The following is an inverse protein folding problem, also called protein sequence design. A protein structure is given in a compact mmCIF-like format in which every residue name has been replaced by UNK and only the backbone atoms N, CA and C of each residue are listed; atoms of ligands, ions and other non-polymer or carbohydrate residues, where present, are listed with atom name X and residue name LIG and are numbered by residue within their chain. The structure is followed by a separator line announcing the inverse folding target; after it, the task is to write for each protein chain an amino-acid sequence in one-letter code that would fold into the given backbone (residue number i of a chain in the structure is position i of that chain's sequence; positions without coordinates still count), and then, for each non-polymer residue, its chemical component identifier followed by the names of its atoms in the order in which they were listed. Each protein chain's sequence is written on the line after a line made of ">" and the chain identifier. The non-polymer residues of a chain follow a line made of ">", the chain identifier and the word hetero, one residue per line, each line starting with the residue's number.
data_IF_036666860209
#
_entry.id   IF_036666860209
#
_cell.length_a   1.000
_cell.length_b   1.000
_cell.length_c   1.000
_cell.angle_alpha   90.00
_cell.angle_beta   90.00
_cell.angle_gamma   90.00
#
_symmetry.space_group_name_H-M   'P 1'
#
loop_
_entity.id
_entity.type
_entity.pdbx_description
1 polymer ?
#
# COMPACT_ATOMS: atom_id res chain seq x y z
N UNK A 1 21.81 -3.84 16.26
CA UNK A 1 20.68 -4.32 17.09
C UNK A 1 19.56 -4.85 15.85
N UNK A 2 18.90 -6.40 15.88
CA UNK A 2 18.40 -6.78 15.04
C UNK A 2 16.24 -6.35 16.00
N UNK A 3 15.40 -6.20 15.00
CA UNK A 3 13.85 -5.84 15.25
C UNK A 3 13.30 -6.94 14.66
N UNK A 4 12.07 -7.26 15.28
CA UNK A 4 11.12 -8.10 14.55
C UNK A 4 9.84 -7.27 15.34
N UNK A 5 9.15 -6.97 14.58
CA UNK A 5 7.40 -6.15 14.66
C UNK A 5 6.69 -7.25 13.53
N UNK A 6 5.80 -7.82 14.31
CA UNK A 6 4.30 -8.30 13.72
C UNK A 6 3.23 -7.61 13.96
N UNK A 7 2.22 -6.62 12.76
CA UNK A 7 1.53 -5.94 12.78
C UNK A 7 1.84 -4.72 13.33
N UNK A 8 0.94 -4.05 14.34
CA UNK A 8 1.49 -2.50 15.28
C UNK A 8 1.78 -3.28 16.69
N UNK A 9 2.10 -4.11 16.81
CA UNK A 9 2.34 -4.84 18.43
C UNK A 9 3.59 -4.38 18.50
N UNK A 10 4.22 -5.09 19.95
CA UNK A 10 5.10 -4.70 20.50
C UNK A 10 6.58 -5.48 19.88
N UNK A 11 7.33 -4.27 19.93
CA UNK A 11 8.54 -4.64 19.07
C UNK A 11 9.37 -5.31 19.87
N UNK A 12 10.26 -6.48 19.58
CA UNK A 12 11.22 -7.82 19.52
C UNK A 12 12.40 -7.12 19.46
N UNK A 13 13.49 -7.18 20.47
CA UNK A 13 14.76 -6.97 20.01
C UNK A 13 15.90 -7.60 20.38
N UNK A 14 16.55 -8.02 19.47
CA UNK A 14 18.05 -9.07 19.74
C UNK A 14 19.07 -8.10 19.43
N UNK A 15 19.86 -8.76 20.02
CA UNK A 15 21.74 -8.05 19.28
C UNK A 15 22.09 -9.49 19.28
N UNK A 16 22.59 -9.71 18.06
CA UNK A 16 22.97 -10.25 17.06
C UNK A 16 25.00 -10.28 17.24
N UNK A 17 25.44 -11.37 17.55
CA UNK A 17 26.95 -11.43 17.53
C UNK A 17 28.10 -10.28 17.02
N UNK A 18 27.25 -10.16 15.49
CA UNK A 18 28.23 -9.22 14.84
C UNK A 18 27.71 -8.28 13.89
N UNK A 19 28.18 -6.98 13.82
CA UNK A 19 27.56 -5.91 13.37
C UNK A 19 27.79 -6.19 11.20
N UNK A 20 28.36 -7.65 11.38
CA UNK A 20 28.89 -7.70 9.91
C UNK A 20 27.36 -7.89 9.10
N UNK A 21 27.50 -7.70 7.55
CA UNK A 21 26.62 -7.76 6.99
C UNK A 21 26.38 -9.41 6.66
N UNK A 22 25.36 -10.43 6.75
CA UNK A 22 25.52 -11.62 6.47
C UNK A 22 25.08 -11.70 4.80
N UNK A 23 25.56 -12.40 4.20
CA UNK A 23 25.65 -13.07 2.62
C UNK A 23 24.69 -13.92 2.31
N UNK A 24 24.02 -13.94 1.61
CA UNK A 24 22.58 -14.61 0.70
C UNK A 24 22.92 -14.88 -0.55
N UNK A 25 23.14 -16.34 -0.86
CA UNK A 25 23.27 -16.74 -2.17
C UNK A 25 21.70 -16.79 -2.69
N UNK A 26 21.28 -17.21 -1.83
CA UNK A 26 19.68 -17.98 -2.69
C UNK A 26 18.61 -17.00 -1.93
N UNK A 27 17.40 -16.43 -2.53
CA UNK A 27 16.19 -16.58 -1.47
C UNK A 27 15.04 -17.02 -1.60
N UNK A 28 14.79 -18.09 -1.02
CA UNK A 28 13.47 -18.31 -0.91
C UNK A 28 12.38 -18.22 -0.58
N UNK A 29 10.66 -17.98 -0.85
CA UNK A 29 9.89 -17.83 -0.62
C UNK A 29 9.10 -18.94 -0.23
N UNK A 30 7.68 -18.84 0.82
CA UNK A 30 6.94 -20.26 0.94
C UNK A 30 7.55 -21.60 1.21
N UNK A 31 8.64 -21.84 0.70
CA UNK A 31 9.24 -22.66 1.26
C UNK A 31 10.90 -22.71 0.35
N UNK A 32 11.85 -24.04 0.56
CA UNK A 32 12.56 -24.45 0.08
C UNK A 32 12.85 -25.24 -0.37
N UNK A 33 13.65 -26.09 -1.34
CA UNK A 33 13.69 -27.83 -1.53
C UNK A 33 14.87 -28.30 -0.80
N UNK A 34 14.35 -29.74 -0.55
CA UNK A 34 15.79 -30.28 0.27
C UNK A 34 17.02 -30.18 0.59
N UNK A 35 17.45 -29.98 -1.19
CA UNK A 35 18.68 -29.93 -1.01
C UNK A 35 19.41 -28.35 -0.23
N UNK A 36 18.06 -27.79 -0.18
CA UNK A 36 19.05 -26.40 0.59
C UNK A 36 18.10 -26.26 2.11
N UNK A 37 17.52 -26.99 2.58
CA UNK A 37 16.96 -26.95 3.82
C UNK A 37 18.07 -26.98 4.92
N UNK A 38 18.23 -26.61 5.56
CA UNK A 38 19.71 -26.67 6.69
C UNK A 38 18.78 -26.65 7.70
N UNK A 39 19.67 -27.38 8.83
CA UNK A 39 18.92 -27.45 10.13
C UNK A 39 19.12 -26.10 11.26
N UNK A 40 17.66 -25.88 11.48
CA UNK A 40 16.70 -26.66 12.19
C UNK A 40 15.61 -26.64 11.01
N UNK A 41 16.17 -25.48 9.81
CA UNK A 41 14.50 -25.32 8.77
C UNK A 41 14.14 -27.05 8.13
N UNK A 42 14.56 -27.98 8.44
CA UNK A 42 14.39 -29.38 7.59
C UNK A 42 13.45 -29.99 8.18
N UNK A 43 13.05 -29.59 9.34
CA UNK A 43 11.56 -30.18 9.66
C UNK A 43 10.15 -29.27 9.89
N UNK A 44 10.47 -27.74 8.61
CA UNK A 44 9.44 -27.27 8.70
C UNK A 44 8.77 -26.81 7.81
N UNK A 45 7.42 -27.62 7.38
CA UNK A 45 6.37 -28.23 5.98
C UNK A 45 6.61 -26.64 5.48
N UNK A 46 6.51 -26.64 4.07
CA UNK A 46 6.10 -25.29 3.02
C UNK A 46 4.94 -24.77 3.58
N UNK A 47 5.05 -23.17 3.81
CA UNK A 47 3.73 -22.81 3.74
C UNK A 47 3.13 -23.12 2.53
N UNK A 48 1.53 -22.85 3.21
CA UNK A 48 0.53 -22.65 2.45
C UNK A 48 -0.20 -21.57 2.72
N UNK A 49 -0.47 -21.06 1.72
CA UNK A 49 -1.45 -19.26 1.62
C UNK A 49 -0.94 -18.35 0.69
N UNK A 50 -1.04 -17.09 1.00
CA UNK A 50 -0.59 -15.86 0.31
C UNK A 50 0.42 -15.14 0.86
N UNK A 51 1.66 -14.97 0.05
CA UNK A 51 3.24 -13.91 0.87
C UNK A 51 2.53 -12.56 -1.14
N UNK A 52 2.64 -11.68 0.07
CA UNK A 52 2.63 -10.62 -0.93
C UNK A 52 3.42 -8.70 -0.27
N UNK A 53 3.70 -8.18 -1.09
CA UNK A 53 4.26 -6.78 -0.47
C UNK A 53 5.96 -7.35 0.60
N UNK A 54 6.51 -8.22 -0.24
CA UNK A 54 7.86 -8.54 0.34
C UNK A 54 8.91 -6.96 -0.10
N UNK A 55 9.48 -6.50 0.75
CA UNK A 55 10.59 -5.32 0.78
C UNK A 55 11.80 -5.37 1.55
N UNK A 56 12.62 -5.48 1.19
CA UNK A 56 14.08 -5.99 1.01
C UNK A 56 15.43 -5.00 1.16
N UNK A 57 15.47 -4.27 2.26
CA UNK A 57 16.23 -2.82 1.75
C UNK A 57 15.74 -1.80 0.63
N UNK A 58 14.51 -1.64 1.10
CA UNK A 58 12.98 -0.62 0.70
C UNK A 58 12.98 -1.01 -0.48
N UNK A 59 13.41 -2.04 -1.30
CA UNK A 59 13.30 -2.61 -2.71
C UNK A 59 12.42 -3.69 -2.73
N UNK A 60 11.47 -3.40 -3.46
CA UNK A 60 9.92 -4.24 -3.98
C UNK A 60 10.80 -5.94 -4.52
N UNK A 61 10.52 -6.61 -3.50
CA UNK A 61 10.68 -8.27 -4.50
C UNK A 61 9.43 -8.19 -5.87
N UNK A 62 9.98 -8.27 -6.70
CA UNK A 62 9.53 -8.67 -7.82
C UNK A 62 9.15 -10.30 -8.24
N UNK A 63 7.85 -10.98 -7.62
CA UNK A 63 7.55 -12.53 -7.70
C UNK A 63 7.36 -12.64 -9.17
N UNK A 64 7.30 -11.61 -10.41
CA UNK A 64 6.59 -12.01 -11.65
C UNK A 64 8.24 -12.26 -12.48
N UNK A 65 9.27 -12.35 -11.95
CA UNK A 65 10.67 -12.83 -12.48
C UNK A 65 11.30 -13.86 -11.15
N UNK A 66 10.75 -15.12 -10.89
CA UNK A 66 11.68 -15.80 -9.84
C UNK A 66 12.90 -16.70 -10.45
N UNK A 67 13.80 -16.99 -10.22
CA UNK A 67 14.81 -17.68 -10.65
C UNK A 67 14.12 -18.86 -10.69
N UNK A 68 13.23 -19.48 -10.03
CA UNK A 68 12.84 -21.13 -10.32
C UNK A 68 11.49 -21.19 -9.31
N UNK A 69 10.26 -21.58 -9.36
CA UNK A 69 9.49 -21.93 -8.61
C UNK A 69 8.30 -23.13 -8.45
N UNK A 70 7.95 -23.73 -7.50
CA UNK A 70 7.51 -25.03 -7.36
C UNK A 70 6.20 -24.74 -6.85
N UNK A 71 5.04 -25.46 -6.84
CA UNK A 71 3.89 -24.82 -6.24
C UNK A 71 3.31 -23.61 -5.93
N UNK A 72 3.86 -22.71 -6.74
CA UNK A 72 3.42 -21.23 -6.07
C UNK A 72 2.47 -20.63 -7.63
N UNK A 73 1.34 -20.23 -7.21
CA UNK A 73 0.41 -19.21 -7.67
C UNK A 73 0.58 -17.82 -7.78
N UNK A 74 1.81 -17.40 -8.57
CA UNK A 74 2.29 -15.80 -8.72
C UNK A 74 1.06 -14.95 -9.24
N UNK A 75 0.87 -13.91 -8.63
CA UNK A 75 0.13 -12.53 -9.14
C UNK A 75 -1.57 -13.02 -8.36
N UNK A 76 -1.63 -14.03 -7.83
CA UNK A 76 -2.77 -14.08 -7.38
C UNK A 76 -2.91 -14.07 -6.04
N UNK A 77 -3.76 -13.86 -4.94
CA UNK A 77 -4.15 -14.27 -3.63
C UNK A 77 -5.84 -14.93 -4.02
N UNK A 78 -6.21 -15.95 -4.34
CA UNK A 78 -7.45 -16.79 -4.20
C UNK A 78 -8.51 -16.37 -2.84
N UNK A 79 -9.26 -15.69 -2.76
CA UNK A 79 -10.03 -15.73 -1.90
C UNK A 79 -10.86 -16.83 -1.35
N UNK A 80 -10.57 -17.19 -0.38
CA UNK A 80 -11.47 -18.58 0.35
C UNK A 80 -12.90 -18.37 0.38
N UNK A 81 -13.65 -17.29 0.26
CA UNK A 81 -14.53 -17.10 0.07
C UNK A 81 -15.18 -17.15 -1.08
N UNK A 82 -16.02 -17.33 -1.78
CA UNK A 82 -16.88 -17.72 -3.08
C UNK A 82 -17.52 -16.56 -2.45
N UNK A 83 -17.56 -15.20 -3.56
CA UNK A 83 -18.62 -14.13 -3.18
C UNK A 83 -19.64 -14.30 -3.69
N UNK A 84 -20.54 -14.69 -2.81
CA UNK A 84 -21.81 -14.49 -2.73
C UNK A 84 -22.45 -13.20 -2.56
N UNK A 85 -21.94 -12.30 -3.64
CA UNK A 85 -22.94 -11.02 -3.56
C UNK A 85 -24.11 -11.64 -3.41
N UNK A 86 -24.70 -11.11 -2.50
CA UNK A 86 -26.46 -10.78 -2.38
C UNK A 86 -26.89 -10.59 -3.72
N UNK A 87 -28.16 -11.22 -4.45
CA UNK A 87 -28.54 -10.53 -5.59
C UNK A 87 -28.85 -9.51 -5.09
N UNK A 88 -28.55 -8.60 -5.55
CA UNK A 88 -29.13 -7.00 -6.26
C UNK A 88 -30.06 -7.25 -6.50
N UNK A 89 -31.14 -6.13 -5.19
CA UNK A 89 -32.31 -6.79 -4.99
C UNK A 89 -32.85 -5.82 -6.10
N UNK A 90 -32.66 -5.73 -7.30
CA UNK A 90 -33.52 -4.89 -8.50
C UNK A 90 -34.71 -4.62 -8.00
N UNK A 91 -35.35 -4.77 -7.01
CA UNK A 91 -36.50 -3.76 -6.60
C UNK A 91 -36.93 -2.46 -5.77
N UNK A 92 -35.54 -1.96 -6.31
CA UNK A 92 -36.08 -0.79 -5.47
C UNK A 92 -35.74 0.40 -6.57
N UNK A 93 -36.96 0.98 -7.01
CA UNK A 93 -37.10 2.02 -7.91
C UNK A 93 -35.76 3.45 -7.67
N UNK A 94 -35.04 3.60 -8.67
CA UNK A 94 -34.22 4.36 -8.21
C UNK A 94 -34.43 5.46 -8.12
N UNK A 95 -35.18 6.62 -7.30
CA UNK A 95 -35.22 8.07 -7.78
C UNK A 95 -34.19 8.76 -9.41
N UNK A 96 -34.71 8.94 -10.09
CA UNK A 96 -34.03 9.07 -11.63
C UNK A 96 -33.41 10.54 -10.88
N UNK A 97 -31.98 10.18 -11.22
CA UNK A 97 -30.75 11.33 -11.10
C UNK A 97 -31.23 12.10 -12.30
N UNK A 98 -31.67 13.34 -12.39
CA UNK A 98 -32.04 14.05 -13.32
C UNK A 98 -30.41 14.61 -13.98
N UNK A 99 -29.50 14.01 -14.66
CA UNK A 99 -29.15 14.35 -15.77
C UNK A 99 -28.81 15.79 -16.08
N UNK A 100 -28.56 17.26 -15.01
CA UNK A 100 -28.65 18.05 -15.64
C UNK A 100 -27.62 18.52 -16.89
N UNK A 101 -27.73 18.31 -18.18
CA UNK A 101 -27.37 18.78 -19.17
C UNK A 101 -27.44 20.67 -19.27
N UNK A 102 -25.70 20.68 -19.35
CA UNK A 102 -25.61 22.02 -19.51
C UNK A 102 -25.86 22.28 -20.86
N UNK A 103 -27.34 23.23 -20.76
CA UNK A 103 -27.05 24.16 -22.49
C UNK A 103 -26.12 24.95 -22.78
N UNK A 104 -25.94 25.40 -23.85
CA UNK A 104 -24.93 26.12 -24.42
C UNK A 104 -25.47 27.52 -24.24
N UNK A 105 -24.56 28.19 -23.53
CA UNK A 105 -24.43 29.39 -23.18
C UNK A 105 -23.94 30.50 -24.76
N UNK A 106 -25.28 30.95 -24.87
CA UNK A 106 -25.42 31.89 -25.77
C UNK A 106 -25.47 33.53 -25.43
N UNK A 107 -24.46 34.02 -25.85
CA UNK A 107 -24.41 35.67 -25.20
C UNK A 107 -24.91 36.30 -25.06
N UNK A 108 -25.12 37.42 -24.14
CA UNK A 108 -25.80 38.86 -23.93
C UNK A 108 -26.86 38.84 -23.28
N UNK A 109 -27.10 39.75 -21.78
CA UNK A 109 -25.79 40.95 -22.05
C UNK A 109 -26.18 42.15 -20.34
N UNK A 110 -24.91 42.23 -19.91
CA UNK A 110 -24.80 43.38 -19.51
C UNK A 110 -25.49 43.85 -17.95
N UNK A 111 -25.40 43.54 -16.78
CA UNK A 111 -25.07 44.76 -16.13
C UNK A 111 -24.35 44.38 -14.44
N UNK A 112 -23.94 45.61 -13.96
CA UNK A 112 -22.81 45.88 -13.04
C UNK A 112 -22.47 45.97 -11.79
N UNK A 113 -21.62 45.37 -11.40
CA UNK A 113 -20.39 44.88 -9.73
C UNK A 113 -21.05 45.11 -8.92
N UNK A 114 -21.00 44.14 -7.83
CA UNK A 114 -20.82 44.28 -6.20
C UNK A 114 -20.00 43.44 -5.69
N UNK A 115 -18.75 44.22 -5.01
CA UNK A 115 -17.35 43.78 -4.55
C UNK A 115 -17.66 42.88 -3.49
N UNK A 116 -16.43 42.45 -2.99
CA UNK A 116 -16.55 41.05 -2.13
C UNK A 116 -15.62 41.32 -0.97
N UNK A 117 -15.85 41.46 0.38
CA UNK A 117 -15.02 41.69 0.99
C UNK A 117 -13.25 40.69 1.11
N UNK A 118 -12.60 41.58 1.88
CA UNK A 118 -11.12 40.75 1.32
C UNK A 118 -10.71 40.66 2.99
N UNK A 119 -10.45 39.23 3.31
CA UNK A 119 -9.38 39.14 4.61
C UNK A 119 -8.15 39.68 4.69
N UNK A 120 -7.44 40.06 5.57
CA UNK A 120 -6.46 40.32 6.05
C UNK A 120 -5.18 39.61 5.87
N UNK A 121 -3.92 40.57 5.46
CA UNK A 121 -2.69 39.51 5.39
C UNK A 121 -2.11 39.32 7.16
N UNK A 122 -0.64 38.50 7.20
CA UNK A 122 -0.46 38.72 8.73
C UNK A 122 1.16 39.15 8.66
N UNK A 123 1.47 39.64 10.23
CA UNK A 123 2.26 40.61 10.29
C UNK A 123 3.95 39.88 9.97
N UNK A 124 5.23 40.62 9.64
CA UNK A 124 6.24 40.74 9.35
C UNK A 124 7.59 41.65 10.56
N UNK A 125 8.14 40.89 11.05
CA UNK A 125 9.03 40.85 12.23
C UNK A 125 10.07 42.46 11.69
N UNK A 126 9.75 43.88 12.61
CA UNK A 126 10.62 44.85 12.56
C UNK A 126 11.60 44.82 13.35
N UNK A 127 12.97 44.75 12.38
CA UNK A 127 14.80 45.06 13.51
C UNK A 127 14.79 46.55 13.74
N UNK A 128 15.13 46.89 14.64
CA UNK A 128 15.50 48.81 15.35
C UNK A 128 16.56 48.82 14.48
N UNK A 129 17.15 50.16 13.99
CA UNK A 129 18.01 50.72 13.93
C UNK A 129 18.98 51.37 14.80
N UNK A 130 20.67 51.16 14.04
CA UNK A 130 21.36 52.06 15.10
C UNK A 130 21.07 53.76 14.97
N UNK A 131 21.68 54.34 16.35
CA UNK A 131 22.39 55.42 16.54
C UNK A 131 23.13 55.44 17.00
#
# INVERSE_FOLDING_TARGET
>A
MFTVQVDEDKVQTQRLPTDQPISVKKLFVGGAASAFQIAPLRNIPPFEGCIWNLVINATPVDFAQPVSFENADIGQCPSLEPEVRPPEDEDKPTPATVLIQPEPVTAGERERPRTPPASPPPPTPSVPPAL
#
